data_IF_204716672768
#
_entry.id   IF_204716672768
#
_cell.length_a   1.000
_cell.length_b   1.000
_cell.length_c   1.000
_cell.angle_alpha   90.00
_cell.angle_beta   90.00
_cell.angle_gamma   90.00
#
_symmetry.space_group_name_H-M   'P 1'
#
loop_
_entity.id
_entity.type
_entity.pdbx_description
1 polymer ?
#
# COMPACT_ATOMS: atom_id res chain seq x y z
N UNK A 1 -6.96 -27.36 11.12
CA UNK A 1 -7.19 -25.86 11.54
C UNK A 1 -8.26 -24.58 11.04
N UNK A 2 -8.51 -23.16 11.80
CA UNK A 2 -8.97 -22.53 11.59
C UNK A 2 -8.32 -21.50 11.02
N UNK A 3 -9.39 -20.40 10.09
CA UNK A 3 -8.68 -19.22 9.82
C UNK A 3 -8.27 -18.30 11.45
N UNK A 4 -9.20 -18.68 12.65
CA UNK A 4 -9.19 -18.35 13.95
C UNK A 4 -7.65 -17.93 13.89
N UNK A 5 -7.31 -19.47 13.97
CA UNK A 5 -5.92 -19.08 14.66
C UNK A 5 -4.69 -18.39 13.90
N UNK A 6 -4.70 -18.27 12.67
CA UNK A 6 -4.13 -17.20 11.87
C UNK A 6 -4.34 -16.08 12.54
N UNK A 7 -6.03 -15.88 12.48
CA UNK A 7 -6.32 -14.31 13.00
C UNK A 7 -5.67 -13.77 14.72
N UNK A 8 -5.85 -14.98 15.69
CA UNK A 8 -5.34 -14.70 16.86
C UNK A 8 -3.49 -14.82 16.70
N UNK A 9 -2.87 -15.39 15.78
CA UNK A 9 -1.74 -15.32 15.99
C UNK A 9 -1.43 -13.92 15.20
N UNK A 10 -2.05 -13.73 14.27
CA UNK A 10 -1.63 -12.24 13.59
C UNK A 10 -1.89 -10.95 14.48
N UNK A 11 -3.24 -10.98 15.10
CA UNK A 11 -3.00 -9.89 16.60
C UNK A 11 -1.94 -9.63 17.17
N UNK A 12 -1.44 -10.96 17.69
CA UNK A 12 -0.44 -10.78 18.39
C UNK A 12 1.00 -10.36 18.04
N UNK A 13 0.72 -10.67 16.84
CA UNK A 13 2.47 -10.32 16.15
C UNK A 13 2.40 -8.88 15.50
N UNK A 14 1.28 -8.38 14.43
CA UNK A 14 1.29 -7.31 13.67
C UNK A 14 0.44 -6.37 14.38
N UNK A 15 0.85 -5.15 14.33
CA UNK A 15 0.10 -3.85 14.91
C UNK A 15 -0.79 -3.51 14.59
N UNK A 16 -1.27 -3.84 13.16
CA UNK A 16 -2.71 -3.12 12.68
C UNK A 16 -2.72 -4.18 11.46
N UNK A 17 -3.89 -5.01 11.64
CA UNK A 17 -4.74 -5.23 10.55
C UNK A 17 -5.87 -4.85 10.26
N UNK A 18 -5.77 -4.70 9.04
CA UNK A 18 -7.44 -4.24 8.45
C UNK A 18 -8.74 -4.60 8.01
N UNK A 19 -8.13 -5.54 7.05
CA UNK A 19 -8.77 -6.44 6.39
C UNK A 19 -8.63 -7.33 5.81
N UNK A 20 -9.27 -8.72 5.87
CA UNK A 20 -8.58 -9.88 4.90
C UNK A 20 -9.95 -10.08 4.22
N UNK A 21 -9.75 -10.68 3.07
CA UNK A 21 -10.31 -12.03 2.61
C UNK A 21 -9.93 -13.30 2.05
N UNK A 22 -10.42 -14.47 2.77
CA UNK A 22 -9.22 -15.91 2.29
C UNK A 22 -10.50 -16.60 1.71
N UNK A 23 -10.20 -16.71 0.43
CA UNK A 23 -10.48 -17.54 -0.72
C UNK A 23 -10.15 -19.23 -0.99
N UNK A 24 -10.72 -20.23 -1.39
CA UNK A 24 -10.39 -21.20 -1.42
C UNK A 24 -11.33 -21.60 -2.41
N UNK A 25 -10.71 -23.04 -3.32
CA UNK A 25 -11.72 -22.84 -4.40
C UNK A 25 -12.30 -22.09 -4.71
N UNK A 26 -11.81 -21.25 -5.18
CA UNK A 26 -13.19 -19.93 -5.76
C UNK A 26 -13.93 -19.13 -4.07
N UNK A 27 -14.60 -20.01 -3.35
CA UNK A 27 -15.51 -19.48 -2.40
C UNK A 27 -14.74 -18.83 -0.98
N UNK A 28 -15.31 -17.88 -0.90
CA UNK A 28 -14.68 -17.78 0.64
C UNK A 28 -14.76 -18.52 1.73
N UNK A 29 -13.80 -18.75 2.18
CA UNK A 29 -13.66 -19.11 3.26
C UNK A 29 -13.49 -18.45 4.85
N UNK A 30 -12.92 -16.93 4.67
CA UNK A 30 -13.26 -15.84 5.69
C UNK A 30 -12.87 -14.58 5.19
N UNK A 31 -13.84 -13.59 5.89
CA UNK A 31 -13.36 -12.34 5.79
C UNK A 31 -14.07 -11.75 6.50
N UNK A 32 -13.45 -10.27 6.76
CA UNK A 32 -13.62 -9.60 8.44
C UNK A 32 -12.37 -8.30 7.84
N UNK A 33 -13.29 -6.73 8.73
CA UNK A 33 -12.29 -5.92 8.59
C UNK A 33 -12.15 -5.38 10.12
N UNK A 34 -10.90 -5.42 10.38
CA UNK A 34 -10.97 -4.37 11.89
C UNK A 34 -11.14 -3.36 12.10
N UNK A 35 -12.84 -2.87 12.63
CA UNK A 35 -13.17 -1.44 12.68
C UNK A 35 -11.96 -0.64 13.06
N UNK A 36 -12.04 0.39 12.94
CA UNK A 36 -12.86 1.44 12.18
C UNK A 36 -12.61 0.91 10.64
N UNK A 37 -11.53 0.17 10.06
CA UNK A 37 -11.45 -0.38 8.76
C UNK A 37 -12.89 -1.11 8.71
N UNK A 38 -13.59 -1.09 7.08
CA UNK A 38 -14.14 -1.87 6.46
C UNK A 38 -13.79 -2.37 5.00
N UNK A 39 -14.44 -3.38 4.32
CA UNK A 39 -14.52 -4.25 3.30
C UNK A 39 -15.27 -3.77 2.42
N UNK A 40 -16.05 -2.36 2.45
CA UNK A 40 -16.55 -2.20 1.39
C UNK A 40 -15.77 -0.32 1.04
N UNK A 41 -14.69 -0.13 1.96
CA UNK A 41 -14.27 0.76 1.54
C UNK A 41 -12.68 1.06 0.84
N UNK A 42 -12.40 1.40 -0.38
CA UNK A 42 -11.11 1.58 -1.09
C UNK A 42 -9.77 1.45 0.36
N UNK A 43 -9.07 0.83 -0.01
CA UNK A 43 -7.36 0.71 0.74
C UNK A 43 -6.36 1.44 0.13
N UNK A 44 -5.71 2.19 0.15
CA UNK A 44 -4.43 2.53 -0.49
C UNK A 44 -3.60 1.27 -1.11
N UNK A 45 -3.09 0.64 -2.15
CA UNK A 45 -2.72 -0.80 -2.21
C UNK A 45 -0.97 -0.16 -2.74
N UNK A 46 -0.79 1.00 -2.58
CA UNK A 46 1.14 1.02 -2.71
C UNK A 46 1.50 -0.01 -3.49
N UNK A 47 2.37 -0.52 -3.73
CA UNK A 47 2.99 -1.45 -4.82
C UNK A 47 2.27 -2.67 -5.44
N UNK A 48 1.45 -2.37 -4.88
CA UNK A 48 0.31 -4.11 -4.81
C UNK A 48 -0.08 -3.50 -6.30
N UNK A 49 -0.12 -1.74 -6.93
CA UNK A 49 -0.85 -1.55 -8.15
C UNK A 49 0.16 -1.88 -9.06
N UNK A 50 1.74 -2.52 -8.86
CA UNK A 50 2.04 -3.19 -10.24
C UNK A 50 1.79 -4.32 -10.80
N UNK A 51 1.01 -5.18 -10.07
CA UNK A 51 0.72 -6.16 -10.99
C UNK A 51 -0.17 -6.00 -11.59
N UNK A 52 -1.16 -5.07 -11.27
CA UNK A 52 -2.26 -4.14 -12.16
C UNK A 52 -1.80 -3.74 -13.21
N UNK A 53 -0.74 -2.71 -13.37
CA UNK A 53 0.03 -2.21 -14.48
C UNK A 53 0.51 -3.25 -15.39
N UNK A 54 1.22 -4.37 -14.67
CA UNK A 54 1.37 -5.39 -15.44
C UNK A 54 0.42 -6.39 -16.30
N UNK A 55 -0.56 -6.18 -15.90
CA UNK A 55 -2.01 -6.73 -16.80
C UNK A 55 -2.26 -5.90 -17.78
N UNK A 56 -2.47 -4.33 -17.52
CA UNK A 56 -2.61 -3.05 -18.33
C UNK A 56 -1.74 -3.65 -19.52
N UNK A 57 -0.07 -4.54 -19.15
CA UNK A 57 0.64 -4.66 -20.61
C UNK A 57 0.18 -5.42 -21.20
N UNK A 58 -0.32 -6.36 -20.25
CA UNK A 58 0.03 -7.74 -20.97
C UNK A 58 -1.53 -7.74 -21.58
N UNK A 59 -2.83 -6.76 -21.44
CA UNK A 59 -3.76 -6.44 -22.46
C UNK A 59 -2.88 -5.66 -24.03
N UNK A 60 -2.30 -4.70 -23.26
CA UNK A 60 -1.89 -4.01 -24.57
C UNK A 60 -0.78 -4.86 -25.50
N UNK A 61 -0.09 -5.69 -25.10
CA UNK A 61 0.29 -7.12 -25.65
C UNK A 61 -0.12 -7.42 -26.56
N UNK A 62 -1.43 -8.48 -25.85
CA UNK A 62 -2.56 -9.03 -26.51
C UNK A 62 -3.71 -8.24 -27.90
N UNK A 63 -3.47 -6.93 -28.01
CA UNK A 63 -3.94 -5.89 -28.47
C UNK A 63 -2.93 -5.71 -29.59
N UNK A 64 -2.09 -5.77 -29.84
CA UNK A 64 -0.55 -5.76 -30.84
C UNK A 64 -0.15 -4.30 -30.77
N UNK A 65 -0.68 -3.51 -29.74
CA UNK A 65 0.05 -2.09 -29.00
C UNK A 65 1.45 -1.97 -28.84
N UNK A 66 1.77 -3.37 -27.93
CA UNK A 66 3.42 -3.48 -26.76
C UNK A 66 3.87 -4.49 -27.51
N UNK A 67 5.12 -4.68 -27.56
CA UNK A 67 5.98 -6.34 -27.76
C UNK A 67 6.96 -6.25 -26.58
N UNK A 68 6.34 -7.32 -25.93
CA UNK A 68 8.02 -7.23 -24.38
C UNK A 68 9.49 -7.16 -24.97
N UNK A 69 9.76 -7.74 -26.30
CA UNK A 69 11.16 -7.14 -26.97
C UNK A 69 10.95 -5.86 -27.85
N UNK A 70 10.74 -5.19 -27.36
CA UNK A 70 10.34 -3.95 -27.94
C UNK A 70 11.45 -3.00 -27.17
N UNK A 71 12.36 -2.00 -27.97
CA UNK A 71 12.89 -1.15 -26.77
C UNK A 71 11.90 -0.33 -26.92
N UNK A 72 12.38 0.74 -25.86
CA UNK A 72 11.61 1.58 -24.83
C UNK A 72 11.59 2.83 -25.38
N UNK A 73 12.99 2.77 -25.80
CA UNK A 73 12.93 3.45 -27.18
C UNK A 73 12.19 4.25 -28.02
N UNK A 74 11.50 2.69 -29.00
CA UNK A 74 10.94 3.18 -29.79
C UNK A 74 9.66 3.50 -28.91
N UNK A 75 9.01 3.42 -28.30
CA UNK A 75 7.74 3.76 -27.57
C UNK A 75 8.09 5.62 -26.89
N UNK A 76 9.25 6.10 -26.51
CA UNK A 76 9.63 7.42 -25.70
C UNK A 76 10.20 8.10 -26.94
N UNK A 77 10.20 8.30 -28.26
CA UNK A 77 10.18 9.13 -29.37
C UNK A 77 12.25 8.77 -29.48
N UNK A 78 12.53 7.95 -29.72
CA UNK A 78 14.11 7.42 -29.57
C UNK A 78 15.05 7.60 -28.40
N UNK A 79 14.01 7.98 -27.37
CA UNK A 79 14.95 8.20 -26.01
C UNK A 79 15.04 7.18 -25.12
N UNK A 80 16.45 7.11 -24.43
CA UNK A 80 16.31 6.43 -23.42
C UNK A 80 17.51 5.44 -24.35
N UNK A 81 18.01 4.53 -23.38
CA UNK A 81 19.02 3.63 -23.75
C UNK A 81 18.57 2.74 -24.45
N UNK A 82 18.72 2.09 -26.03
CA UNK A 82 18.29 1.37 -26.80
C UNK A 82 18.47 -0.28 -26.68
N UNK A 83 19.52 -0.43 -25.23
CA UNK A 83 19.23 -2.06 -25.03
C UNK A 83 18.03 -1.98 -23.75
N UNK A 84 16.98 -1.41 -23.21
CA UNK A 84 16.44 -1.25 -22.37
C UNK A 84 14.90 -1.67 -23.25
N UNK A 85 14.49 -2.73 -22.93
CA UNK A 85 13.50 -3.50 -23.30
C UNK A 85 12.37 -3.43 -22.49
N UNK A 86 10.82 -4.01 -22.82
CA UNK A 86 9.78 -3.71 -22.40
C UNK A 86 9.99 -4.77 -21.02
N UNK A 87 10.49 -5.93 -21.15
CA UNK A 87 10.44 -7.26 -20.52
C UNK A 87 11.87 -6.80 -19.54
N UNK A 88 12.65 -5.68 -19.70
CA UNK A 88 13.67 -5.59 -18.62
C UNK A 88 12.14 -4.70 -17.22
N UNK A 89 11.76 -3.78 -18.21
CA UNK A 89 11.09 -3.01 -17.01
C UNK A 89 9.91 -3.82 -15.86
N UNK A 90 9.26 -5.00 -16.72
CA UNK A 90 8.11 -5.51 -16.15
C UNK A 90 9.24 -6.56 -14.83
N UNK A 91 10.34 -6.73 -15.44
CA UNK A 91 10.92 -7.61 -14.60
C UNK A 91 11.97 -7.37 -13.46
N UNK A 92 12.32 -5.80 -13.06
CA UNK A 92 12.99 -5.00 -12.59
C UNK A 92 14.33 -5.17 -12.61
N UNK A 93 14.92 -5.84 -14.32
CA UNK A 93 16.31 -6.02 -14.52
C UNK A 93 16.37 -5.17 -15.98
N UNK A 94 16.45 -3.43 -14.98
CA UNK A 94 16.69 -2.64 -16.37
C UNK A 94 18.02 -1.86 -15.94
N UNK A 95 18.62 -2.55 -15.47
CA UNK A 95 20.34 -2.34 -15.83
C UNK A 95 20.84 -0.81 -14.69
N UNK A 96 20.01 -0.24 -13.95
CA UNK A 96 20.53 0.76 -12.97
C UNK A 96 20.75 0.38 -11.76
N UNK A 97 21.82 0.91 -10.70
CA UNK A 97 22.63 0.56 -9.64
C UNK A 97 21.61 1.34 -8.85
N UNK A 98 20.86 1.83 -8.57
CA UNK A 98 19.97 2.40 -7.67
C UNK A 98 18.74 2.79 -7.98
N UNK A 99 17.26 2.60 -7.53
CA UNK A 99 16.03 2.67 -7.89
C UNK A 99 15.83 4.66 -8.34
N UNK A 100 15.52 5.29 -9.70
CA UNK A 100 15.61 6.22 -10.32
C UNK A 100 14.19 7.09 -9.51
N UNK A 101 13.32 6.29 -8.52
CA UNK A 101 12.18 7.33 -8.34
C UNK A 101 12.40 8.28 -7.50
N UNK A 102 13.65 8.52 -7.14
CA UNK A 102 13.71 9.90 -6.04
C UNK A 102 14.10 11.01 -7.22
N UNK A 103 15.02 10.80 -8.00
CA UNK A 103 15.43 11.41 -9.46
C UNK A 103 13.81 11.71 -9.67
N UNK A 104 13.31 10.69 -10.74
CA UNK A 104 12.39 10.42 -11.02
C UNK A 104 10.97 11.48 -10.58
N UNK A 105 10.42 11.75 -9.52
CA UNK A 105 9.78 12.15 -8.84
C UNK A 105 9.77 13.84 -8.46
N UNK A 106 11.25 14.20 -8.54
CA UNK A 106 11.35 15.53 -8.17
C UNK A 106 11.53 16.31 -9.48
N UNK A 107 10.93 15.46 -10.45
CA UNK A 107 11.02 16.19 -11.95
C UNK A 107 9.26 16.75 -12.45
N UNK A 108 9.40 17.61 -13.01
CA UNK A 108 8.23 17.83 -13.77
C UNK A 108 7.83 16.49 -14.95
N UNK A 109 8.30 16.88 -15.63
CA UNK A 109 8.49 14.78 -16.58
C UNK A 109 9.29 14.25 -15.95
N UNK A 110 8.04 13.03 -15.60
CA UNK A 110 8.89 12.05 -14.99
C UNK A 110 9.26 10.63 -15.94
N UNK A 111 9.00 10.50 -17.04
CA UNK A 111 9.04 9.86 -18.30
C UNK A 111 10.55 10.12 -18.60
N UNK A 112 11.01 11.25 -18.94
CA UNK A 112 12.12 12.07 -19.59
C UNK A 112 13.11 11.86 -18.46
N UNK A 113 12.46 11.50 -16.98
CA UNK A 113 13.78 11.79 -15.89
C UNK A 113 14.08 10.73 -15.97
N UNK A 114 13.32 9.59 -15.99
CA UNK A 114 13.53 7.85 -15.88
C UNK A 114 14.44 7.93 -16.86
N UNK A 115 14.16 7.92 -18.41
CA UNK A 115 14.78 8.29 -19.33
C UNK A 115 16.22 8.65 -19.51
N UNK A 116 16.34 9.28 -18.99
CA UNK A 116 17.72 10.46 -18.19
C UNK A 116 18.84 9.72 -17.59
N UNK A 117 18.30 8.48 -16.59
CA UNK A 117 19.12 8.35 -15.54
C UNK A 117 20.13 6.82 -16.65
N UNK A 118 21.68 7.32 -16.64
CA UNK A 118 22.35 5.72 -17.15
C UNK A 118 22.35 4.52 -16.61
N UNK A 119 22.07 3.70 -17.45
CA UNK A 119 22.22 2.32 -17.20
C UNK A 119 23.45 1.71 -16.77
N UNK A 120 24.08 1.22 -16.05
CA UNK A 120 25.58 1.00 -15.39
C UNK A 120 25.42 -0.46 -16.31
N UNK A 121 24.45 -1.09 -15.45
CA UNK A 121 24.62 -2.81 -15.85
C UNK A 121 24.07 -3.07 -17.31
N UNK A 122 24.48 -4.27 -17.75
CA UNK A 122 23.70 -4.91 -19.01
C UNK A 122 21.99 -5.12 -18.50
N UNK A 123 20.91 -4.92 -19.47
CA UNK A 123 19.78 -4.58 -19.09
C UNK A 123 19.35 -6.51 -19.05
N UNK A 124 18.68 -6.93 -17.91
CA UNK A 124 18.56 -8.23 -18.10
C UNK A 124 19.48 -9.08 -17.05
N UNK A 125 20.16 -8.58 -16.61
CA UNK A 125 21.15 -9.59 -15.73
C UNK A 125 20.98 -9.24 -14.78
N UNK A 126 20.56 -8.16 -13.91
CA UNK A 126 20.67 -8.40 -12.59
C UNK A 126 19.24 -7.43 -12.09
N UNK A 127 18.64 -8.08 -10.78
CA UNK A 127 17.05 -7.41 -9.98
C UNK A 127 17.70 -6.74 -9.40
N UNK A 128 17.01 -5.12 -9.63
CA UNK A 128 16.84 -4.22 -8.91
C UNK A 128 15.57 -3.88 -8.46
N UNK A 129 14.84 -3.67 -7.85
CA UNK A 129 13.57 -3.52 -7.61
C UNK A 129 13.29 -1.96 -7.85
N UNK A 130 12.88 -1.53 -8.86
CA UNK A 130 12.67 -0.28 -9.90
C UNK A 130 11.03 0.07 -9.92
N UNK A 131 11.04 0.83 -9.03
CA UNK A 131 9.64 1.62 -9.03
C UNK A 131 9.14 2.76 -10.00
N UNK A 132 10.05 3.36 -10.68
CA UNK A 132 10.32 3.93 -11.93
C UNK A 132 9.95 3.55 -13.32
N UNK A 133 10.70 2.59 -12.98
CA UNK A 133 10.69 1.26 -14.24
C UNK A 133 9.05 1.04 -14.77
N UNK A 134 8.52 0.73 -13.73
CA UNK A 134 7.08 0.48 -13.55
C UNK A 134 6.15 1.74 -14.18
N UNK A 135 6.32 2.52 -13.60
CA UNK A 135 5.84 4.03 -14.31
C UNK A 135 5.94 3.91 -15.46
N UNK A 136 7.12 4.17 -16.04
CA UNK A 136 7.78 3.54 -17.39
C UNK A 136 6.36 2.86 -18.40
N UNK A 137 6.33 1.59 -17.89
CA UNK A 137 5.62 0.50 -18.65
C UNK A 137 4.15 1.27 -19.03
N UNK A 138 3.45 1.88 -17.48
CA UNK A 138 2.35 2.11 -17.32
C UNK A 138 2.17 3.58 -18.44
N UNK A 139 3.10 4.74 -18.21
CA UNK A 139 3.35 5.42 -19.19
C UNK A 139 3.18 5.14 -20.73
N UNK A 140 3.91 4.29 -21.05
CA UNK A 140 3.96 3.21 -22.28
C UNK A 140 2.43 2.81 -23.22
N UNK A 141 2.18 2.52 -22.13
CA UNK A 141 0.31 1.89 -22.32
C UNK A 141 -0.22 3.07 -22.33
N UNK A 142 -0.34 3.63 -21.57
CA UNK A 142 -1.18 5.38 -21.35
C UNK A 142 -0.79 6.12 -22.48
N UNK A 143 0.08 6.47 -23.20
CA UNK A 143 0.56 6.68 -24.45
C UNK A 143 0.14 6.04 -25.54
N UNK A 144 -0.24 4.91 -25.48
CA UNK A 144 -0.18 3.99 -26.97
C UNK A 144 -1.45 4.17 -26.68
N UNK A 145 -2.57 4.46 -25.92
CA UNK A 145 -3.89 3.53 -25.84
C UNK A 145 -4.50 4.94 -25.76
N UNK A 146 -4.10 6.44 -25.39
CA UNK A 146 -4.42 7.32 -25.42
C UNK A 146 -5.59 7.64 -23.82
N UNK A 147 -5.60 6.44 -23.05
CA UNK A 147 -5.96 6.67 -21.66
C UNK A 147 -5.27 6.18 -20.65
N UNK A 148 -6.13 6.74 -19.75
CA UNK A 148 -5.54 6.25 -17.90
C UNK A 148 -5.56 4.92 -17.97
N UNK A 149 -4.66 4.78 -17.00
CA UNK A 149 -4.82 2.87 -16.60
C UNK A 149 -5.76 2.65 -15.94
N UNK A 150 -6.81 3.75 -14.94
CA UNK A 150 -7.72 3.15 -14.55
C UNK A 150 -8.76 3.32 -15.69
N UNK A 151 -8.97 3.55 -16.42
CA UNK A 151 -10.07 3.93 -17.83
C UNK A 151 -9.75 2.92 -18.89
N UNK A 152 -8.82 2.37 -19.14
CA UNK A 152 -8.17 1.45 -20.15
C UNK A 152 -8.78 0.16 -19.14
N UNK A 153 -8.78 -0.16 -17.98
CA UNK A 153 -8.81 -1.23 -17.13
C UNK A 153 -9.97 -1.48 -16.68
N UNK A 154 -11.01 -0.61 -16.67
CA UNK A 154 -12.39 -0.64 -16.64
C UNK A 154 -12.91 -1.62 -17.21
N UNK A 155 -13.01 -1.56 -18.32
CA UNK A 155 -13.90 -2.57 -19.46
C UNK A 155 -13.30 -3.61 -19.73
N UNK A 156 -11.87 -4.25 -19.70
CA UNK A 156 -10.96 -5.25 -19.77
C UNK A 156 -10.69 -6.37 -18.39
N UNK A 157 -10.83 -5.22 -17.27
CA UNK A 157 -10.48 -6.11 -15.83
C UNK A 157 -11.80 -5.74 -14.97
N UNK A 158 -11.78 -4.59 -14.68
CA UNK A 158 -12.44 -4.09 -13.25
C UNK A 158 -14.18 -4.21 -13.68
N UNK A 159 -14.28 -4.15 -14.64
CA UNK A 159 -15.91 -3.96 -14.77
C UNK A 159 -16.29 -5.61 -14.85
N UNK A 160 -15.53 -6.45 -15.84
CA UNK A 160 -15.89 -8.13 -15.87
C UNK A 160 -15.85 -8.88 -14.36
N UNK A 161 -14.52 -7.93 -13.11
CA UNK A 161 -14.34 -8.70 -11.68
C UNK A 161 -15.91 -8.08 -11.28
N UNK A 162 -16.35 -7.22 -11.64
CA UNK A 162 -17.71 -6.33 -10.89
C UNK A 162 -16.45 -5.52 -9.66
N UNK A 163 -15.67 -4.98 -9.79
CA UNK A 163 -14.79 -3.86 -9.34
C UNK A 163 -15.48 -2.69 -9.03
N UNK A 164 -16.00 -2.44 -8.00
CA UNK A 164 -16.21 -0.90 -7.61
C UNK A 164 -15.48 0.44 -8.13
N UNK A 165 -15.75 1.29 -7.49
CA UNK A 165 -14.67 2.46 -7.77
C UNK A 165 -13.57 2.51 -7.49
N UNK A 166 -12.50 2.08 -8.30
CA UNK A 166 -11.01 2.43 -8.12
C UNK A 166 -10.57 3.66 -8.61
N UNK A 167 -9.42 4.24 -7.85
CA UNK A 167 -9.00 5.41 -8.21
C UNK A 167 -7.20 5.15 -8.08
N UNK A 168 -6.49 6.03 -8.62
CA UNK A 168 -4.77 5.78 -8.96
C UNK A 168 -4.75 7.01 -9.15
N UNK A 169 -3.32 7.82 -7.99
CA UNK A 169 -2.90 8.96 -8.15
C UNK A 169 -2.03 9.13 -9.12
N UNK A 170 -2.17 10.41 -9.16
CA UNK A 170 -1.36 10.81 -11.26
C UNK A 170 0.02 11.44 -10.69
N UNK A 171 0.81 11.54 -12.28
CA UNK A 171 2.08 11.96 -12.07
C UNK A 171 1.85 13.69 -12.50
N UNK A 172 2.58 14.87 -12.32
CA UNK A 172 2.36 16.09 -12.73
C UNK A 172 1.62 16.32 -14.25
N UNK A 173 1.61 15.07 -14.68
CA UNK A 173 1.38 15.24 -16.44
C UNK A 173 -0.02 14.35 -16.47
N UNK A 174 -0.85 14.27 -15.26
CA UNK A 174 -1.86 13.59 -15.03
C UNK A 174 -1.91 12.04 -15.67
N UNK A 175 -0.90 11.62 -15.95
CA UNK A 175 -1.07 9.89 -15.88
C UNK A 175 -0.96 9.73 -14.84
N UNK A 176 -1.43 8.21 -15.21
CA UNK A 176 -1.49 6.88 -13.67
C UNK A 176 0.01 7.04 -13.08
N UNK A 177 0.09 6.84 -12.12
CA UNK A 177 1.19 6.61 -11.19
C UNK A 177 2.18 5.44 -11.60
N UNK A 178 1.18 4.35 -12.07
CA UNK A 178 1.53 2.89 -12.26
C UNK A 178 2.11 2.08 -10.93
N UNK A 179 3.22 2.50 -10.73
CA UNK A 179 4.22 1.93 -9.27
C UNK A 179 3.08 1.12 -7.99
N UNK A 180 2.52 2.60 -8.11
CA UNK A 180 1.90 2.76 -6.39
C UNK A 180 0.46 3.47 -6.77
N UNK A 181 -0.24 3.96 -5.79
CA UNK A 181 -1.12 4.75 -5.99
C UNK A 181 -2.61 4.51 -6.21
N UNK A 182 -2.76 3.18 -6.61
CA UNK A 182 -4.36 2.39 -6.43
C UNK A 182 -4.90 2.05 -5.61
N UNK A 183 -5.89 2.69 -5.12
CA UNK A 183 -6.78 1.94 -4.46
C UNK A 183 -7.94 1.12 -4.80
N UNK A 184 -8.40 -0.30 -4.07
CA UNK A 184 -9.17 -0.62 -4.12
C UNK A 184 -9.71 -1.55 -3.24
N UNK A 185 -10.65 -2.53 -2.69
CA UNK A 185 -11.18 -2.54 -1.63
C UNK A 185 -10.79 -4.36 -1.99
N UNK A 186 -10.67 -4.84 -0.20
CA UNK A 186 -9.78 -6.29 -0.13
C UNK A 186 -11.03 -7.14 -0.84
N UNK A 187 -12.06 -7.44 -1.07
CA UNK A 187 -12.89 -8.64 -1.81
C UNK A 187 -12.45 -8.11 -3.07
N UNK A 188 -12.03 -6.99 -3.88
CA UNK A 188 -11.53 -6.84 -5.10
C UNK A 188 -10.19 -7.12 -5.72
N UNK A 189 -9.09 -6.87 -4.31
CA UNK A 189 -8.02 -7.70 -4.25
C UNK A 189 -8.23 -9.26 -4.44
N UNK A 190 -8.81 -10.06 -3.60
CA UNK A 190 -8.99 -11.21 -3.73
C UNK A 190 -9.55 -11.63 -5.24
N UNK A 191 -10.55 -11.08 -5.82
CA UNK A 191 -11.24 -10.96 -7.08
C UNK A 191 -9.83 -11.48 -8.04
N UNK A 192 -9.18 -10.20 -7.97
CA UNK A 192 -7.74 -10.42 -8.66
C UNK A 192 -6.52 -11.16 -8.46
N UNK A 193 -6.66 -12.15 -7.46
CA UNK A 193 -5.55 -12.72 -7.34
C UNK A 193 -6.50 -14.12 -7.88
N UNK A 194 -7.84 -14.52 -7.32
CA UNK A 194 -8.34 -15.45 -7.90
C UNK A 194 -8.33 -15.51 -9.01
N UNK A 195 -8.54 -14.38 -9.97
CA UNK A 195 -8.28 -14.67 -11.57
C UNK A 195 -7.07 -14.85 -12.14
N UNK A 196 -6.04 -14.66 -10.97
CA UNK A 196 -4.48 -14.83 -11.67
C UNK A 196 -4.19 -16.95 -11.68
N UNK A 197 -4.99 -17.23 -10.76
CA UNK A 197 -5.31 -18.72 -10.68
C UNK A 197 -5.96 -19.26 -11.18
N UNK A 198 -7.10 -18.86 -11.53
CA UNK A 198 -8.26 -18.96 -12.34
C UNK A 198 -8.77 -18.24 -13.06
N UNK A 199 -9.30 -18.56 -14.38
CA UNK A 199 -9.75 -17.65 -15.38
C UNK A 199 -10.92 -18.18 -16.23
N UNK A 200 -11.15 -18.80 -15.47
CA UNK A 200 -12.57 -19.40 -16.37
C UNK A 200 -13.48 -18.75 -17.64
N UNK A 201 -13.84 -17.29 -17.38
CA UNK A 201 -14.45 -16.82 -18.67
C UNK A 201 -13.12 -15.96 -18.97
N UNK A 202 -11.84 -16.57 -19.74
CA UNK A 202 -10.93 -15.80 -20.22
C UNK A 202 -10.78 -14.31 -20.44
N UNK A 203 -10.70 -13.83 -18.83
CA UNK A 203 -10.94 -12.00 -18.85
C UNK A 203 -9.48 -11.63 -19.13
N UNK A 204 -8.55 -12.70 -18.86
CA UNK A 204 -6.81 -12.52 -19.16
C UNK A 204 -6.75 -12.66 -20.64
N UNK A 205 -5.44 -12.10 -21.32
CA UNK A 205 -5.20 -12.55 -22.39
C UNK A 205 -4.58 -13.85 -22.49
N UNK A 206 -4.92 -15.11 -23.33
CA UNK A 206 -4.30 -16.31 -23.43
C UNK A 206 -3.03 -16.44 -22.64
N UNK A 207 -2.60 -17.18 -21.67
CA UNK A 207 -1.59 -17.28 -21.44
C UNK A 207 -0.73 -16.63 -20.28
N UNK A 208 -1.31 -15.81 -20.03
CA UNK A 208 -0.82 -13.84 -19.50
C UNK A 208 -0.34 -14.49 -17.90
N UNK A 209 -1.19 -14.85 -17.36
CA UNK A 209 -1.44 -15.30 -16.07
C UNK A 209 -0.04 -16.53 -15.75
N UNK A 210 0.49 -17.54 -16.74
CA UNK A 210 1.38 -18.12 -16.32
C UNK A 210 2.66 -17.02 -16.77
N UNK A 211 2.49 -16.35 -17.79
CA UNK A 211 3.94 -15.83 -18.10
C UNK A 211 4.19 -14.90 -17.08
N UNK A 212 3.25 -14.15 -16.76
CA UNK A 212 3.39 -12.94 -15.59
C UNK A 212 4.00 -13.56 -14.81
N UNK A 213 3.61 -14.54 -13.93
CA UNK A 213 3.83 -15.07 -12.48
C UNK A 213 4.79 -16.22 -12.23
N UNK A 214 5.33 -16.74 -13.46
CA UNK A 214 6.59 -17.57 -13.25
C UNK A 214 7.65 -16.77 -13.45
N UNK A 215 8.77 -17.50 -12.70
CA UNK A 215 10.42 -16.96 -12.14
C UNK A 215 11.03 -16.67 -13.67
N UNK A 216 11.38 -15.45 -14.04
CA UNK A 216 11.64 -14.82 -15.08
C UNK A 216 13.28 -14.42 -14.43
N UNK A 217 13.49 -14.23 -13.36
CA UNK A 217 14.59 -13.43 -12.72
C UNK A 217 14.89 -14.03 -10.97
N UNK A 218 16.68 -14.30 -10.94
CA UNK A 218 16.87 -14.52 -9.63
C UNK A 218 16.59 -13.43 -9.22
N UNK A 219 16.32 -13.32 -7.55
CA UNK A 219 16.24 -12.11 -7.07
C UNK A 219 17.21 -12.11 -5.74
N UNK A 220 17.67 -13.40 -5.44
CA UNK A 220 18.91 -13.23 -4.28
C UNK A 220 19.73 -12.76 -4.65
N UNK A 221 20.28 -11.72 -4.28
CA UNK A 221 21.61 -10.38 -4.76
C UNK A 221 23.16 -11.13 -3.37
N UNK A 222 22.39 -12.18 -2.70
CA UNK A 222 23.45 -12.32 -1.21
C UNK A 222 23.53 -11.18 -0.79
N UNK A 223 22.55 -9.94 -0.26
CA UNK A 223 22.97 -9.07 0.64
C UNK A 223 22.50 -9.48 2.01
N UNK A 224 22.18 -10.61 2.31
CA UNK A 224 22.28 -11.19 3.55
C UNK A 224 20.81 -11.02 4.73
N UNK A 225 19.88 -10.31 3.92
CA UNK A 225 18.57 -9.76 4.44
C UNK A 225 18.05 -10.37 4.44
N UNK A 226 17.35 -10.77 5.89
CA UNK A 226 16.68 -11.99 6.57
C UNK A 226 15.22 -11.90 6.10
N UNK A 227 14.64 -11.94 4.77
CA UNK A 227 13.55 -11.56 3.60
C UNK A 227 13.02 -12.90 2.91
N UNK A 228 13.39 -14.07 3.46
CA UNK A 228 13.19 -15.39 2.75
C UNK A 228 11.90 -15.17 1.23
N UNK A 229 10.80 -14.65 1.47
CA UNK A 229 9.90 -14.03 0.41
C UNK A 229 10.03 -13.19 -0.23
N UNK A 230 10.89 -12.28 -0.23
CA UNK A 230 11.67 -11.06 -1.07
C UNK A 230 12.23 -11.74 -2.01
N UNK A 231 12.92 -13.35 -1.83
CA UNK A 231 14.15 -14.30 -2.72
C UNK A 231 13.63 -15.53 -3.23
N UNK A 232 12.34 -15.74 -3.77
CA UNK A 232 12.43 -16.73 -4.34
C UNK A 232 12.00 -16.29 -6.30
N UNK A 233 12.56 -15.08 -6.42
CA UNK A 233 12.48 -14.87 -7.75
C UNK A 233 11.84 -14.18 -8.11
N UNK A 234 11.20 -13.58 -9.52
CA UNK A 234 10.44 -12.18 -9.74
C UNK A 234 9.99 -12.60 -11.45
N UNK A 235 8.50 -12.18 -11.43
CA UNK A 235 8.56 -12.37 -12.53
C UNK A 235 7.53 -11.01 -13.26
N UNK A 236 6.51 -10.50 -14.12
CA UNK A 236 6.11 -9.84 -14.42
C UNK A 236 5.81 -9.07 -13.65
N UNK A 237 5.72 -8.04 -12.81
CA UNK A 237 5.19 -7.35 -11.16
C UNK A 237 4.41 -8.25 -10.19
N UNK A 238 5.29 -9.37 -9.97
CA UNK A 238 4.73 -10.56 -8.89
C UNK A 238 6.32 -11.34 -8.40
N UNK A 239 5.74 -11.72 -6.91
CA UNK A 239 7.04 -12.25 -6.17
C UNK A 239 6.76 -13.54 -6.04
N UNK A 240 8.15 -14.18 -6.74
CA UNK A 240 7.82 -15.25 -6.10
C UNK A 240 7.52 -15.70 -4.39
N UNK A 241 7.12 -16.67 -4.23
CA UNK A 241 7.20 -16.98 -2.73
C UNK A 241 7.59 -18.41 -2.44
N UNK A 242 7.89 -18.78 -1.03
CA UNK A 242 8.22 -20.16 -0.52
C UNK A 242 6.36 -21.12 -0.92
N UNK A 243 6.49 -22.11 -1.17
CA UNK A 243 5.30 -22.98 -0.91
C UNK A 243 4.36 -23.15 -2.68
N UNK A 244 5.92 -22.94 -3.64
CA UNK A 244 5.27 -22.42 -4.83
C UNK A 244 4.18 -21.34 -5.06
N UNK A 245 3.51 -20.36 -3.84
CA UNK A 245 3.13 -19.15 -4.03
C UNK A 245 3.66 -18.21 -5.50
N UNK A 246 2.53 -17.18 -5.60
CA UNK A 246 3.35 -16.11 -5.96
C UNK A 246 2.57 -14.97 -4.98
N UNK A 247 2.99 -13.73 -5.21
CA UNK A 247 1.82 -12.54 -5.29
C UNK A 247 2.34 -11.20 -5.50
N UNK A 248 1.23 -10.78 -5.50
CA UNK A 248 1.75 -8.82 -5.50
C UNK A 248 1.34 -8.53 -3.63
N UNK A 249 2.56 -7.38 -3.83
CA UNK A 249 2.79 -6.78 -2.36
C UNK A 249 2.62 -5.40 -2.89
N UNK A 250 2.15 -4.36 -1.53
CA UNK A 250 2.63 -3.52 -0.95
C UNK A 250 3.30 -2.72 0.28
N UNK A 251 3.81 -1.70 -0.12
CA UNK A 251 3.95 -1.51 1.87
C UNK A 251 3.42 -1.51 2.81
N UNK A 252 4.02 -1.43 3.83
CA UNK A 252 2.93 -1.60 5.08
C UNK A 252 2.17 -2.66 5.18
N UNK A 253 2.28 -4.26 4.01
CA UNK A 253 1.84 -5.44 4.26
C UNK A 253 0.20 -5.59 3.65
N UNK A 254 0.29 -4.92 2.27
CA UNK A 254 -0.67 -4.64 1.70
C UNK A 254 -0.55 -6.08 0.57
N UNK A 255 -1.25 -6.93 0.48
CA UNK A 255 -1.01 -8.41 0.08
C UNK A 255 -2.47 -9.29 -0.73
N UNK A 256 -1.65 -9.25 -2.10
CA UNK A 256 -2.37 -10.63 -2.72
C UNK A 256 -1.53 -11.81 -2.69
N UNK A 257 -1.75 -12.37 -1.68
CA UNK A 257 -0.61 -13.87 -2.10
C UNK A 257 -1.89 -15.30 -2.83
N UNK A 258 -1.51 -15.50 -3.72
CA UNK A 258 -1.88 -16.88 -4.58
C UNK A 258 -0.72 -18.15 -4.33
N UNK A 259 -1.92 -18.93 -3.97
CA UNK A 259 -1.42 -20.45 -3.51
C UNK A 259 -2.19 -21.37 -4.39
N UNK A 260 -1.29 -21.72 -5.61
CA UNK A 260 -2.24 -22.72 -6.46
C UNK A 260 -2.06 -24.29 -5.88
N UNK A 261 -1.28 -24.93 -5.60
CA UNK A 261 -1.52 -25.98 -4.51
C UNK A 261 -2.32 -26.10 -3.55
N UNK A 262 -3.05 -25.39 -2.59
CA UNK A 262 -3.62 -24.74 -1.94
C UNK A 262 -5.53 -24.51 -2.73
N UNK A 263 -5.67 -24.32 -3.81
CA UNK A 263 -6.31 -23.63 -4.21
C UNK A 263 -7.00 -22.62 -3.46
N UNK A 264 -6.12 -21.58 -3.20
CA UNK A 264 -6.54 -20.80 -2.80
C UNK A 264 -5.51 -19.10 -2.45
N UNK A 265 -6.53 -18.03 -2.20
CA UNK A 265 -5.97 -16.95 -2.34
C UNK A 265 -5.94 -16.40 -0.80
N UNK A 266 -5.43 -15.34 -0.82
CA UNK A 266 -4.98 -14.51 0.54
C UNK A 266 -5.05 -12.71 0.29
N UNK A 267 -6.29 -12.02 0.15
CA UNK A 267 -6.25 -10.64 -0.21
C UNK A 267 -6.40 -10.00 1.87
N UNK A 268 -4.85 -9.05 1.97
CA UNK A 268 -5.05 -8.64 3.11
C UNK A 268 -4.36 -7.24 2.81
N UNK A 269 -5.15 -6.45 3.89
CA UNK A 269 -4.63 -5.09 4.39
C UNK A 269 -3.82 -5.20 5.85
N UNK A 270 -3.09 -4.11 5.88
CA UNK A 270 -2.45 -4.06 7.37
C UNK A 270 -1.66 -2.39 7.31
N UNK A 271 -1.32 -2.54 8.79
CA UNK A 271 -0.24 -1.47 8.76
C UNK A 271 1.01 -1.82 9.72
N UNK A 272 1.82 -2.52 8.85
CA UNK A 272 2.62 -3.50 9.68
C UNK A 272 4.23 -2.64 8.59
N UNK A 273 5.27 -2.48 9.50
CA UNK A 273 6.66 -2.82 8.81
C UNK A 273 7.43 -4.27 8.69
N UNK A 274 6.91 -5.11 9.41
CA UNK A 274 7.24 -6.53 9.66
C UNK A 274 5.94 -6.87 8.70
N UNK A 275 6.48 -7.13 7.39
CA UNK A 275 5.93 -7.82 6.84
C UNK A 275 5.87 -9.51 6.26
N UNK A 276 7.18 -9.54 6.44
CA UNK A 276 7.60 -10.83 6.38
C UNK A 276 7.10 -11.62 7.45
N UNK A 277 6.97 -11.27 8.73
CA UNK A 277 6.18 -11.88 9.74
C UNK A 277 4.50 -11.91 9.36
N UNK A 278 3.87 -11.57 8.80
CA UNK A 278 2.45 -11.83 7.69
C UNK A 278 2.61 -12.76 7.27
N UNK A 279 4.18 -12.95 6.09
CA UNK A 279 4.08 -14.17 5.52
C UNK A 279 4.19 -15.36 5.97
N UNK A 280 5.13 -15.29 6.96
CA UNK A 280 5.21 -16.75 7.83
C UNK A 280 4.28 -17.17 8.57
N UNK A 281 3.05 -16.10 9.24
CA UNK A 281 2.10 -16.61 9.77
C UNK A 281 0.69 -17.27 8.06
N UNK A 282 1.22 -16.51 7.50
CA UNK A 282 0.27 -17.41 6.01
C UNK A 282 0.84 -18.75 5.97
N UNK A 283 2.09 -18.88 6.23
CA UNK A 283 2.85 -20.41 5.68
C UNK A 283 2.44 -21.45 6.95
N UNK A 284 2.80 -20.54 8.54
CA UNK A 284 1.91 -21.48 9.26
C UNK A 284 0.59 -22.15 9.85
N UNK A 285 -0.43 -21.52 8.89
CA UNK A 285 -1.10 -21.48 9.64
C UNK A 285 -2.08 -21.40 8.80
N UNK A 286 -2.12 -20.97 7.06
CA UNK A 286 -3.39 -21.18 5.65
C UNK A 286 -3.37 -22.22 5.18
N UNK A 287 -2.02 -22.97 5.02
CA UNK A 287 -1.50 -24.24 3.83
C UNK A 287 -2.36 -25.36 3.98
N UNK A 288 -2.94 -25.33 5.03
CA UNK A 288 -3.30 -26.64 5.94
C UNK A 288 -5.04 -26.66 5.14
N UNK A 289 -6.25 -27.43 5.51
CA UNK A 289 -7.78 -27.52 5.02
C UNK A 289 -7.90 -26.40 6.30
N UNK A 290 -8.56 -25.29 6.28
CA UNK A 290 -9.39 -24.95 6.99
C UNK A 290 -11.13 -25.17 7.03
N UNK A 291 -11.93 -25.13 8.18
CA UNK A 291 -12.89 -24.73 8.20
C UNK A 291 -13.48 -23.35 8.14
N UNK A 292 -14.47 -23.37 7.48
CA UNK A 292 -15.09 -22.07 7.01
C UNK A 292 -15.39 -21.03 8.21
N UNK A 293 -15.49 -19.86 8.04
CA UNK A 293 -15.55 -18.82 9.35
C UNK A 293 -15.65 -18.14 7.91
N UNK A 294 -17.16 -17.22 7.73
CA UNK A 294 -17.23 -16.63 6.52
C UNK A 294 -17.46 -15.38 7.03
N UNK A 295 -17.67 -14.78 8.09
CA UNK A 295 -17.76 -13.45 8.67
C UNK A 295 -17.22 -13.33 9.90
N UNK A 296 -16.31 -12.40 10.06
CA UNK A 296 -15.20 -12.00 11.03
C UNK A 296 -15.53 -10.73 11.59
N UNK A 297 -15.76 -10.64 13.19
CA UNK A 297 -16.20 -9.14 13.54
C UNK A 297 -15.41 -9.02 14.57
N UNK A 298 -14.21 -7.92 13.57
CA UNK A 298 -12.91 -7.84 14.71
C UNK A 298 -12.69 -6.01 14.59
N UNK A 299 -11.68 -5.45 15.45
CA UNK A 299 -11.90 -4.35 16.12
C UNK A 299 -10.34 -4.29 16.43
N UNK A 300 -9.59 -3.01 15.62
CA UNK A 300 -8.22 -2.87 16.38
C UNK A 300 -8.61 -2.39 17.85
N UNK A 301 -7.94 -2.51 19.00
CA UNK A 301 -7.21 -2.37 19.72
C UNK A 301 -7.43 -0.39 20.18
N UNK A 302 -8.92 -0.51 21.61
CA UNK A 302 -8.24 0.99 21.64
C UNK A 302 -7.32 1.53 22.60
N UNK A 303 -7.84 2.81 23.20
CA UNK A 303 -6.63 3.50 23.61
C UNK A 303 -7.14 2.88 25.29
N UNK A 304 -6.10 2.19 26.28
CA UNK A 304 -6.70 1.91 27.54
C UNK A 304 -6.75 3.52 28.64
N UNK A 305 -7.48 3.59 29.22
CA UNK A 305 -7.46 4.72 30.41
C UNK A 305 -9.21 5.44 30.17
N UNK A 306 -9.29 6.34 31.03
CA UNK A 306 -10.97 6.76 31.14
C UNK A 306 -10.94 7.98 30.44
N UNK A 307 -12.08 8.50 30.56
CA UNK A 307 -12.76 9.65 30.01
C UNK A 307 -12.12 11.10 29.87
N UNK A 308 -11.96 12.05 29.10
CA UNK A 308 -11.16 13.20 29.22
C UNK A 308 -11.73 13.53 30.53
N UNK A 309 -10.81 14.64 31.09
CA UNK A 309 -11.36 15.58 32.18
C UNK A 309 -10.49 17.05 31.66
N UNK A 310 -9.92 17.27 30.61
CA UNK A 310 -8.83 18.37 30.40
C UNK A 310 -9.89 19.27 29.48
N UNK A 311 -10.10 20.48 29.20
CA UNK A 311 -10.53 20.99 28.64
C UNK A 311 -9.79 22.30 28.11
N UNK A 312 -9.47 23.07 27.37
CA UNK A 312 -8.67 23.70 26.63
C UNK A 312 -8.12 23.98 25.36
N UNK A 313 -8.26 25.55 24.90
CA UNK A 313 -7.08 26.07 23.43
C UNK A 313 -5.75 26.11 23.71
N UNK A 314 -4.43 25.40 22.79
CA UNK A 314 -3.58 25.42 23.34
C UNK A 314 -2.93 26.16 22.08
N UNK A 315 -1.75 27.14 22.37
CA UNK A 315 -1.32 27.73 20.86
C UNK A 315 0.02 27.50 20.56
N UNK A 316 0.88 26.89 19.65
CA UNK A 316 1.98 26.66 19.01
C UNK A 316 2.60 28.22 18.87
N UNK A 317 3.88 28.61 19.70
CA UNK A 317 4.34 29.77 19.63
C UNK A 317 5.22 30.41 18.49
N UNK A 318 5.86 28.76 17.70
CA UNK A 318 7.11 28.91 16.81
C UNK A 318 6.14 27.38 15.68
N UNK A 319 5.63 27.58 15.10
CA UNK A 319 5.04 25.97 14.22
C UNK A 319 5.99 25.81 13.29
N UNK A 320 6.56 24.32 13.65
CA UNK A 320 7.78 24.35 12.36
C UNK A 320 7.16 24.18 11.54
N UNK A 321 8.07 24.73 10.04
CA UNK A 321 7.71 24.60 8.94
C UNK A 321 8.33 23.40 8.64
N UNK A 322 7.63 22.44 7.90
CA UNK A 322 7.72 21.18 7.60
C UNK A 322 8.63 21.46 5.51
N UNK A 323 8.91 20.78 5.62
CA UNK A 323 9.72 20.60 3.66
C UNK A 323 9.08 19.78 3.06
N UNK A 324 8.37 20.46 2.45
CA UNK A 324 7.63 19.44 1.45
C UNK A 324 8.26 18.10 0.98
N UNK A 325 7.90 16.83 1.18
CA UNK A 325 8.80 15.40 0.70
C UNK A 325 7.45 15.49 -0.38
N UNK A 326 7.97 15.68 -1.37
CA UNK A 326 7.47 15.75 -3.27
C UNK A 326 6.45 14.50 -3.36
N UNK A 327 7.17 13.42 -2.66
CA UNK A 327 5.99 12.57 -3.43
C UNK A 327 5.43 10.81 -1.88
N UNK A 328 5.55 11.75 -0.76
CA UNK A 328 5.14 11.22 0.86
C UNK A 328 3.30 11.49 0.62
N UNK A 329 2.44 10.80 0.97
CA UNK A 329 1.32 10.95 1.15
C UNK A 329 1.10 12.18 2.06
N UNK A 330 0.58 12.98 2.13
CA UNK A 330 0.20 14.36 3.52
C UNK A 330 0.29 13.09 4.21
N UNK A 331 -0.76 12.54 4.59
CA UNK A 331 -0.51 11.85 6.18
C UNK A 331 0.86 11.32 6.82
N UNK A 332 1.71 10.81 5.84
CA UNK A 332 3.16 10.81 6.15
C UNK A 332 3.86 11.99 6.47
N UNK A 333 3.59 13.33 6.20
CA UNK A 333 4.43 14.07 6.72
C UNK A 333 3.97 14.69 8.80
N UNK A 334 5.15 15.47 8.60
CA UNK A 334 5.09 15.26 10.18
C UNK A 334 3.73 16.80 10.51
N UNK A 335 3.15 16.74 11.87
CA UNK A 335 1.90 17.30 11.66
C UNK A 335 2.18 18.77 11.49
N UNK A 336 2.16 20.02 11.17
CA UNK A 336 2.56 21.39 11.77
C UNK A 336 1.29 21.95 12.51
N UNK A 337 1.20 21.44 13.43
CA UNK A 337 0.66 21.98 14.58
C UNK A 337 0.42 23.59 14.66
N UNK A 338 -0.16 23.98 15.17
CA UNK A 338 -0.38 25.40 15.34
C UNK A 338 -1.04 26.01 16.43
N UNK A 339 -2.35 25.13 16.09
CA UNK A 339 -2.62 24.83 17.84
C UNK A 339 -3.58 23.55 17.67
N UNK A 340 -3.99 23.68 19.13
CA UNK A 340 -4.93 22.28 19.63
C UNK A 340 -5.96 22.73 20.67
N UNK A 341 -7.38 22.22 20.20
CA UNK A 341 -8.34 22.62 21.24
C UNK A 341 -8.71 20.99 21.79
N UNK A 342 -8.35 20.67 22.99
CA UNK A 342 -8.81 19.58 23.87
C UNK A 342 -10.24 19.66 24.02
N UNK A 343 -11.54 18.97 24.15
CA UNK A 343 -12.54 18.88 24.66
C UNK A 343 -12.88 17.50 24.83
N UNK A 344 -14.01 17.26 26.14
CA UNK A 344 -14.44 15.82 26.12
C UNK A 344 -14.97 14.94 24.84
N UNK A 345 -14.71 14.10 24.85
CA UNK A 345 -14.99 13.37 23.08
C UNK A 345 -14.53 14.35 22.02
N UNK A 346 -13.70 14.95 21.67
CA UNK A 346 -13.09 15.93 20.43
C UNK A 346 -11.74 16.30 20.62
N UNK A 347 -10.92 16.29 19.89
CA UNK A 347 -9.70 17.12 19.86
C UNK A 347 -9.92 17.73 18.38
N UNK A 348 -9.47 18.62 18.56
CA UNK A 348 -9.25 19.79 17.04
C UNK A 348 -8.13 20.39 16.77
N UNK A 349 -7.39 19.94 15.89
CA UNK A 349 -5.80 20.25 15.40
C UNK A 349 -6.27 21.58 14.50
N UNK A 350 -5.22 22.42 14.48
CA UNK A 350 -5.46 23.80 13.34
C UNK A 350 -3.66 23.24 12.90
N UNK A 351 -3.63 23.80 11.78
CA UNK A 351 -2.46 23.64 11.44
C UNK A 351 -1.94 24.05 9.85
N UNK A 352 -1.35 24.11 9.02
CA UNK A 352 -1.36 24.89 7.53
C UNK A 352 -1.92 24.52 6.55
N UNK A 353 -2.83 23.33 6.61
CA UNK A 353 -3.72 22.60 5.33
C UNK A 353 -5.23 23.37 6.19
N UNK A 354 -5.72 23.66 7.30
CA UNK A 354 -6.84 24.11 7.60
C UNK A 354 -6.75 23.35 9.37
N UNK A 355 -8.36 23.23 9.57
CA UNK A 355 -8.79 22.83 10.78
C UNK A 355 -9.87 21.51 11.04
N UNK A 356 -8.69 20.67 11.96
CA UNK A 356 -8.78 18.88 11.58
C UNK A 356 -9.89 18.59 13.03
N UNK A 357 -11.25 18.15 12.73
CA UNK A 357 -11.74 17.48 14.11
C UNK A 357 -11.48 16.29 14.05
N UNK A 358 -11.39 15.76 15.22
CA UNK A 358 -11.63 14.21 15.47
C UNK A 358 -12.31 14.31 17.13
N UNK A 359 -13.88 13.95 16.29
CA UNK A 359 -14.60 13.05 17.85
C UNK A 359 -13.81 11.93 18.41
N UNK A 360 -13.63 11.32 19.44
CA UNK A 360 -13.16 10.13 20.08
C UNK A 360 -14.10 10.05 21.10
N UNK A 361 -14.19 8.62 21.42
CA UNK A 361 -14.48 7.99 22.49
C UNK A 361 -13.29 6.77 23.40
N UNK A 362 -13.37 6.35 24.38
CA UNK A 362 -12.51 5.97 25.00
C UNK A 362 -12.51 4.35 25.27
N UNK A 363 -13.63 3.61 24.64
CA UNK A 363 -14.18 2.18 24.40
C UNK A 363 -14.61 1.76 23.31
N UNK A 364 -14.15 3.14 22.17
CA UNK A 364 -14.31 2.63 20.53
C UNK A 364 -13.66 4.18 19.49
N UNK A 365 -13.82 3.24 18.31
CA UNK A 365 -13.44 4.35 17.77
C UNK A 365 -14.86 5.04 16.83
N UNK A 366 -14.38 6.64 16.96
CA UNK A 366 -15.57 7.64 16.06
C UNK A 366 -14.98 7.25 14.63
N UNK A 367 -16.20 7.43 13.61
CA UNK A 367 -15.56 7.44 12.34
C UNK A 367 -16.33 9.04 12.18
N UNK A 368 -14.99 9.78 11.50
CA UNK A 368 -15.06 11.04 10.74
C UNK A 368 -14.50 10.80 9.18
N UNK A 369 -15.45 10.74 8.63
CA UNK A 369 -15.00 11.00 6.81
C UNK A 369 -13.75 9.51 6.44
N UNK A 370 -12.66 10.07 6.29
CA UNK A 370 -12.16 9.53 6.55
C UNK A 370 -11.37 8.62 7.67
N UNK A 371 -10.94 9.26 8.05
CA UNK A 371 -10.29 8.72 9.52
C UNK A 371 -11.47 8.44 10.70
N UNK A 372 -11.02 7.60 11.54
CA UNK A 372 -11.75 7.73 12.83
C UNK A 372 -11.07 7.24 14.47
N UNK A 373 -11.07 8.41 15.09
CA UNK A 373 -10.26 8.15 16.18
C UNK A 373 -10.91 7.75 17.86
N UNK A 374 -10.28 6.93 18.68
CA UNK A 374 -10.18 6.69 20.07
C UNK A 374 -9.34 7.66 20.77
N UNK A 375 -9.63 7.60 22.09
CA UNK A 375 -8.76 8.58 22.98
C UNK A 375 -8.70 8.09 24.18
N UNK A 376 -8.70 8.01 25.06
CA UNK A 376 -8.02 8.02 26.51
C UNK A 376 -7.19 9.03 27.59
N UNK A 377 -7.71 8.45 28.73
CA UNK A 377 -6.27 9.38 29.88
C UNK A 377 -6.19 8.35 30.53
N UNK A 378 -5.19 8.43 31.15
CA UNK A 378 -4.31 7.49 32.19
C UNK A 378 -3.22 8.93 32.90
N UNK A 379 -3.87 9.66 34.22
CA UNK A 379 -2.95 10.63 34.66
C UNK A 379 -3.31 11.48 33.90
N UNK A 380 -1.80 12.55 33.69
CA UNK A 380 -1.94 13.80 33.23
C UNK A 380 -1.61 13.57 31.39
N UNK A 381 -1.36 12.41 31.14
CA UNK A 381 -1.29 11.55 30.11
C UNK A 381 -2.69 11.65 29.04
N UNK A 382 -2.89 12.55 28.22
CA UNK A 382 -4.29 11.88 27.04
C UNK A 382 -3.08 11.50 25.63
N UNK A 383 -4.01 10.13 25.40
CA UNK A 383 -3.83 9.63 24.12
C UNK A 383 -4.49 9.54 23.45
N UNK A 384 -4.43 9.86 21.99
CA UNK A 384 -5.27 10.17 20.73
C UNK A 384 -4.68 9.16 19.42
N UNK A 385 -5.90 8.24 19.12
CA UNK A 385 -5.06 7.41 17.88
C UNK A 385 -5.87 7.75 17.05
N UNK A 386 -5.81 8.21 15.47
CA UNK A 386 -6.40 8.36 14.69
C UNK A 386 -6.05 7.65 13.31
N UNK A 387 -6.80 6.23 12.98
CA UNK A 387 -6.68 5.77 11.80
C UNK A 387 -6.88 6.46 10.65
N UNK A 388 -6.47 6.58 9.50
CA UNK A 388 -6.71 6.72 8.10
C UNK A 388 -7.21 5.56 7.42
N UNK A 389 -8.84 5.50 7.28
CA UNK A 389 -9.44 4.67 6.96
C UNK A 389 -9.04 3.82 5.31
N UNK A 390 -8.38 4.65 4.71
CA UNK A 390 -8.34 4.52 3.63
C UNK A 390 -6.49 4.18 3.39
N UNK A 391 -5.90 4.11 4.18
CA UNK A 391 -4.58 3.40 4.06
C UNK A 391 -4.15 2.74 5.37
N UNK A 392 -2.72 2.85 5.71
CA UNK A 392 -1.80 1.95 6.37
C UNK A 392 -1.50 2.52 7.77
N UNK A 393 -2.00 4.11 7.93
CA UNK A 393 -1.68 4.76 8.99
C UNK A 393 -2.41 4.91 9.75
N UNK A 394 -1.75 4.72 11.31
CA UNK A 394 -2.49 5.51 12.45
C UNK A 394 -1.84 5.80 13.11
N UNK A 395 -1.77 7.46 13.11
CA UNK A 395 -1.13 8.27 14.08
C UNK A 395 -1.80 8.28 15.60
N UNK A 396 -0.46 8.46 16.58
CA UNK A 396 -0.93 8.79 17.80
C UNK A 396 -0.39 10.05 17.91
N UNK A 397 -0.89 10.78 19.07
CA UNK A 397 -0.89 11.64 19.39
C UNK A 397 -0.48 11.48 20.98
N UNK A 398 0.46 11.73 21.25
CA UNK A 398 0.73 11.83 23.22
C UNK A 398 0.36 13.48 23.83
N UNK A 399 -0.33 13.38 24.77
CA UNK A 399 -0.84 14.49 25.10
C UNK A 399 -0.36 14.55 26.76
N UNK A 400 0.90 15.35 27.09
CA UNK A 400 1.17 15.57 28.48
C UNK A 400 0.77 17.13 28.80
N UNK A 401 0.04 17.01 29.72
CA UNK A 401 -0.53 18.52 30.24
C UNK A 401 0.15 18.84 31.21
N UNK A 402 0.93 20.25 31.53
CA UNK A 402 1.45 20.12 32.51
C UNK A 402 0.85 22.07 33.20
N UNK A 403 0.15 22.51 33.81
CA UNK A 403 -0.57 23.72 33.90
C UNK A 403 -1.38 24.25 33.00
N UNK A 404 -0.09 25.11 32.92
CA UNK A 404 -0.93 25.65 31.23
C UNK A 404 0.07 25.33 29.66
N UNK A 405 0.67 24.63 30.26
CA UNK A 405 2.32 24.05 29.11
C UNK A 405 0.74 22.45 28.35
N UNK A 406 1.09 22.57 26.93
CA UNK A 406 0.92 21.24 26.57
C UNK A 406 2.03 20.52 25.67
N UNK A 407 2.27 19.29 26.22
CA UNK A 407 3.82 18.97 25.21
C UNK A 407 2.66 17.96 24.25
N UNK A 408 2.95 17.90 23.31
CA UNK A 408 2.62 17.32 22.04
C UNK A 408 3.70 15.69 21.47
N UNK A 409 3.76 14.89 21.53
CA UNK A 409 4.26 13.46 20.74
C UNK A 409 3.85 12.84 19.72
N UNK A 410 3.66 13.55 18.31
CA UNK A 410 3.28 12.43 17.73
C UNK A 410 4.08 11.54 17.13
N UNK A 411 3.27 10.32 16.38
CA UNK A 411 4.44 9.20 15.69
C UNK A 411 3.06 8.22 15.11
N UNK A 412 3.16 7.59 13.68
CA UNK A 412 2.43 7.18 12.81
C UNK A 412 3.02 5.34 13.46
N UNK A 413 2.17 4.40 12.90
CA UNK A 413 2.19 2.86 13.11
C UNK A 413 3.55 2.52 11.82
N UNK A 414 3.55 3.38 11.55
CA UNK A 414 4.15 2.62 9.66
C UNK A 414 5.07 4.14 9.02
N UNK A 415 6.32 4.20 8.33
CA UNK A 415 6.81 4.72 7.40
C UNK A 415 7.51 4.73 6.75
N UNK A 416 7.93 5.19 5.45
CA UNK A 416 9.40 5.08 5.12
C UNK A 416 10.64 5.56 5.37
N UNK A 417 10.32 6.39 6.40
CA UNK A 417 11.60 6.62 7.48
C UNK A 417 11.05 6.53 9.20
N UNK A 418 11.25 7.62 9.76
CA UNK A 418 10.88 7.38 11.37
C UNK A 418 9.99 7.55 11.52
N UNK A 419 8.66 7.09 12.18
CA UNK A 419 7.97 6.87 13.07
C UNK A 419 7.19 7.81 14.09
N UNK A 420 8.57 8.15 14.16
CA UNK A 420 8.17 9.40 15.19
C UNK A 420 8.11 10.82 15.31
N UNK A 421 8.14 11.67 15.30
CA UNK A 421 8.25 13.13 14.83
C UNK A 421 8.57 14.08 16.13
N UNK A 422 9.33 15.20 15.99
CA UNK A 422 9.73 15.90 16.72
C UNK A 422 8.23 16.45 17.95
N UNK A 423 8.66 16.77 19.02
CA UNK A 423 7.38 17.00 19.97
C UNK A 423 7.21 18.54 19.68
N UNK A 424 6.33 18.98 20.24
CA UNK A 424 5.44 19.97 20.00
C UNK A 424 4.65 20.77 21.14
N UNK A 425 5.48 22.03 21.65
CA UNK A 425 5.49 22.53 23.03
C UNK A 425 4.32 23.78 22.18
N UNK A 426 2.88 23.53 23.45
CA UNK A 426 1.89 25.08 22.92
C UNK A 426 1.44 25.36 24.61
N UNK A 427 1.06 26.60 24.48
CA UNK A 427 0.69 27.56 25.86
C UNK A 427 -0.95 27.54 25.29
N UNK A 428 -1.82 27.28 27.06
CA UNK A 428 -3.02 27.88 27.07
C UNK A 428 -3.40 28.77 26.73
N UNK A 429 -4.65 29.23 25.61
CA UNK A 429 -4.86 30.71 25.51
C UNK A 429 -6.59 30.64 25.74
#
# INVERSE_FOLDING_TARGET
MSVRTFIDAAERTIDALHSLVFLRGGEVVAQGAWHPYALDRPHRLFSLSKSFTSTAAGFAIAEGLLDLDDPVAKHCDGRGDPRLRIRHLLTMTTGHVEDPSDAMTRSDDWLDAFLSVPIEREPGTHFLYNTAGTYTVGAIVQRLTGERLVDYLRPRLFDPLGFGPVTWEQCPHGRDVAGWGMSARTPEIARFGQLYLHDPDGILPAGWAAEATRKHVENDNGDGEPLPDWKQGYGFQFWRCRHNGFRGDGAFGQFCVVLPDQDAVLALTSGTQDMQAVLNLVWEHLLDDLSPTPDLDLALPTVPGGPSTVEGRFTVAEPRRLRPSDWRPSHEQAPTIRAVTLTPGRVVFEDATGVHEHPYAHDGWIPNGATAATGAWSGDDFTLRVAYTDGPFVRTYRFHVDGDELLISPSDNVSFGATGYPQVRAART
#
